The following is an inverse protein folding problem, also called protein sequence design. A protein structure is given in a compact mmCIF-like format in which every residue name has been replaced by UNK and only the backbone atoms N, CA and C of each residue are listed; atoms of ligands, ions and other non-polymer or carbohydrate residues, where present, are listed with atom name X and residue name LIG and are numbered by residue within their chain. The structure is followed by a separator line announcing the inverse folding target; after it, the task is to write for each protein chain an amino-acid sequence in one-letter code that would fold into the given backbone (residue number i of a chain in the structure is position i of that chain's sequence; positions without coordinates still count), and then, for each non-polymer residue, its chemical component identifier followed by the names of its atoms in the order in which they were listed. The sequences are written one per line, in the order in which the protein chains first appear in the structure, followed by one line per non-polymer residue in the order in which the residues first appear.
data_IF_750109106930
#
_entry.id   IF_750109106930
#
_cell.length_a   1.000
_cell.length_b   1.000
_cell.length_c   1.000
_cell.angle_alpha   90.00
_cell.angle_beta   90.00
_cell.angle_gamma   90.00
#
_symmetry.space_group_name_H-M   'P 1'
#
loop_
_entity.id
_entity.type
_entity.pdbx_description
1 polymer ?
#
# COMPACT_ATOMS: atom_id res chain seq x y z
N UNK A 1 15.61 -6.10 -27.42
CA UNK A 1 15.04 -4.37 -27.25
C UNK A 1 13.74 -4.55 -27.57
N UNK A 2 13.09 -3.74 -26.24
CA UNK A 2 11.46 -3.90 -25.85
C UNK A 2 10.86 -2.68 -26.21
N UNK A 3 10.16 -2.54 -27.06
CA UNK A 3 9.22 -1.23 -27.46
C UNK A 3 8.49 -0.68 -26.85
N UNK A 4 8.22 0.50 -26.27
CA UNK A 4 7.61 1.25 -24.87
C UNK A 4 6.22 1.93 -25.92
N UNK A 5 4.77 2.09 -25.29
CA UNK A 5 3.94 2.54 -26.16
C UNK A 5 4.12 3.98 -26.60
N UNK A 6 5.21 4.69 -26.12
CA UNK A 6 5.48 6.36 -26.59
C UNK A 6 6.31 6.06 -28.22
N UNK A 7 6.39 4.84 -28.50
CA UNK A 7 7.57 4.14 -29.52
C UNK A 7 6.67 4.83 -30.87
N UNK A 8 5.24 4.51 -30.96
CA UNK A 8 4.37 4.47 -31.95
C UNK A 8 3.59 5.89 -31.85
N UNK A 9 3.33 6.03 -33.38
CA UNK A 9 2.63 7.08 -33.71
C UNK A 9 0.78 7.09 -33.77
N UNK A 10 0.91 5.47 -34.14
CA UNK A 10 -0.30 4.87 -33.91
C UNK A 10 -0.71 3.61 -33.23
N UNK A 11 -1.89 3.35 -32.82
CA UNK A 11 -2.08 2.04 -32.59
C UNK A 11 -3.35 1.52 -32.43
N UNK A 12 -3.38 0.74 -33.54
CA UNK A 12 -4.31 -0.20 -34.39
C UNK A 12 -4.73 -1.54 -34.25
N UNK A 13 -5.38 -2.33 -33.35
CA UNK A 13 -5.54 -3.62 -33.02
C UNK A 13 -4.09 -4.06 -31.91
N UNK A 14 -3.79 -3.22 -31.74
CA UNK A 14 -2.58 -3.58 -30.18
C UNK A 14 -2.73 -4.32 -29.14
N UNK A 15 -2.51 -5.27 -28.96
CA UNK A 15 -3.09 -6.42 -27.86
C UNK A 15 -1.49 -6.38 -27.25
N UNK A 16 -1.45 -5.61 -25.62
CA UNK A 16 -0.27 -5.88 -24.63
C UNK A 16 -0.46 -6.79 -23.72
N UNK A 17 0.91 -7.64 -23.92
CA UNK A 17 1.08 -9.59 -22.95
C UNK A 17 1.56 -8.87 -21.75
N UNK A 18 0.83 -9.23 -20.52
CA UNK A 18 1.86 -8.97 -19.43
C UNK A 18 2.29 -9.99 -19.34
N UNK A 19 3.77 -10.50 -19.26
CA UNK A 19 4.55 -11.48 -18.95
C UNK A 19 4.09 -11.56 -17.32
N UNK A 20 3.89 -12.76 -16.83
CA UNK A 20 3.93 -12.57 -15.17
C UNK A 20 5.43 -13.06 -15.23
N UNK A 21 5.87 -12.27 -13.66
CA UNK A 21 7.39 -12.16 -13.43
C UNK A 21 7.88 -13.58 -12.58
N UNK A 22 8.67 -14.22 -12.50
CA UNK A 22 8.87 -15.04 -11.86
C UNK A 22 9.08 -14.81 -10.14
N UNK A 23 8.41 -15.22 -9.64
CA UNK A 23 8.43 -14.99 -8.19
C UNK A 23 9.55 -15.60 -7.29
N UNK A 24 10.45 -13.99 -6.52
CA UNK A 24 11.55 -14.36 -5.93
C UNK A 24 11.28 -14.87 -4.35
N UNK A 25 12.57 -15.58 -4.56
CA UNK A 25 12.30 -16.69 -2.98
C UNK A 25 12.90 -16.08 -1.89
N UNK A 26 12.59 -13.94 -2.06
CA UNK A 26 12.20 -13.71 -0.65
C UNK A 26 10.88 -13.39 -0.07
N UNK A 27 9.86 -13.72 -1.05
CA UNK A 27 8.62 -13.70 -0.67
C UNK A 27 8.37 -14.36 0.90
N UNK A 28 7.65 -13.98 1.66
CA UNK A 28 6.27 -12.52 1.10
C UNK A 28 7.86 -11.19 1.54
N UNK A 29 7.72 -10.76 1.06
CA UNK A 29 8.43 -8.98 1.01
C UNK A 29 8.27 -8.22 2.14
N UNK A 30 7.16 -8.45 2.34
CA UNK A 30 6.05 -7.58 3.17
C UNK A 30 5.81 -8.05 4.31
N UNK A 31 5.01 -8.23 5.91
CA UNK A 31 4.82 -8.85 6.76
C UNK A 31 4.16 -7.67 8.14
N UNK A 32 3.15 -7.86 8.22
CA UNK A 32 2.73 -7.04 9.46
C UNK A 32 3.46 -6.82 10.67
N UNK A 33 3.82 -5.44 10.90
CA UNK A 33 4.88 -5.01 12.13
C UNK A 33 4.30 -4.23 12.78
N UNK A 34 3.10 -3.81 12.94
CA UNK A 34 2.17 -2.55 13.79
C UNK A 34 0.91 -2.53 14.00
N UNK A 35 0.16 -1.91 15.30
CA UNK A 35 -1.09 -2.71 15.18
C UNK A 35 -2.03 -2.47 14.63
N UNK A 36 -1.79 -1.05 13.26
CA UNK A 36 -3.04 -1.23 12.33
C UNK A 36 -2.43 -1.63 11.00
N UNK A 37 -1.89 -2.94 11.11
CA UNK A 37 -1.55 -3.94 9.64
C UNK A 37 -1.75 -5.42 10.36
N UNK A 38 -1.96 -5.68 11.79
CA UNK A 38 -2.06 -6.81 12.70
C UNK A 38 -3.22 -7.96 11.84
N UNK A 39 -4.12 -6.98 11.12
CA UNK A 39 -5.14 -7.72 10.49
C UNK A 39 -5.04 -8.31 8.89
N UNK A 40 -3.67 -7.82 8.45
CA UNK A 40 -3.19 -7.81 7.43
C UNK A 40 -2.86 -6.96 6.69
N UNK A 41 -1.79 -7.25 5.57
CA UNK A 41 -1.30 -6.08 4.74
C UNK A 41 -1.25 -6.91 3.55
N UNK A 42 -2.43 -5.62 2.45
CA UNK A 42 -2.94 -6.38 1.13
C UNK A 42 -3.18 -5.32 -0.10
N UNK A 43 -3.03 -5.17 -1.18
CA UNK A 43 -3.14 -4.61 -2.28
C UNK A 43 -1.67 -3.11 -2.12
N UNK A 44 -0.66 -3.63 -2.41
CA UNK A 44 0.16 -2.90 -3.11
C UNK A 44 -0.28 -1.55 -4.48
N UNK A 45 -0.90 -1.06 -3.91
CA UNK A 45 -1.87 -0.04 -4.84
C UNK A 45 -1.08 0.03 -5.82
N UNK A 46 0.23 1.11 -5.70
CA UNK A 46 0.83 1.51 -6.86
C UNK A 46 2.32 1.34 -6.27
N UNK A 47 3.11 1.13 -7.16
CA UNK A 47 4.63 0.74 -6.94
C UNK A 47 4.88 1.71 -8.05
N UNK A 48 5.89 2.98 -7.54
CA UNK A 48 7.10 3.75 -8.66
C UNK A 48 8.38 3.88 -8.47
N UNK A 49 8.77 4.06 -9.55
CA UNK A 49 10.38 4.63 -9.02
C UNK A 49 10.05 5.53 -9.32
N UNK A 50 11.03 6.25 -8.33
CA UNK A 50 10.82 8.02 -8.23
C UNK A 50 12.17 8.70 -8.71
N UNK A 51 12.31 9.27 -9.97
CA UNK A 51 13.61 9.53 -10.78
C UNK A 51 14.04 10.74 -9.78
N UNK A 52 14.00 11.29 -8.95
CA UNK A 52 14.82 12.44 -7.88
C UNK A 52 15.39 11.77 -7.00
N UNK A 53 15.06 11.13 -6.21
CA UNK A 53 15.60 10.35 -5.51
C UNK A 53 16.47 8.68 -5.74
N UNK A 54 15.67 8.07 -7.14
CA UNK A 54 15.68 6.76 -7.33
C UNK A 54 15.43 5.69 -6.51
N UNK A 55 14.48 5.89 -5.55
CA UNK A 55 13.53 5.23 -5.02
C UNK A 55 12.82 4.57 -5.59
N UNK A 56 12.64 3.14 -4.88
CA UNK A 56 10.83 2.58 -5.51
C UNK A 56 10.13 3.32 -3.86
N UNK A 57 8.90 3.58 -4.11
CA UNK A 57 7.91 4.01 -3.49
C UNK A 57 6.51 3.45 -3.74
N UNK A 58 5.86 3.03 -2.64
CA UNK A 58 4.72 2.12 -2.65
C UNK A 58 3.81 2.75 -1.41
N UNK A 59 2.19 2.56 -1.84
CA UNK A 59 1.40 2.89 -0.93
C UNK A 59 0.67 1.90 -1.05
N UNK A 60 0.45 0.84 0.41
CA UNK A 60 0.05 -0.02 0.85
C UNK A 60 -1.25 0.21 1.67
N UNK A 61 -2.24 -0.47 1.18
CA UNK A 61 -3.46 -0.68 2.20
C UNK A 61 -3.03 -1.76 3.06
N UNK A 62 -3.11 -1.41 4.61
CA UNK A 62 -3.31 -2.28 5.96
C UNK A 62 -4.64 -2.15 6.59
N UNK A 63 -4.79 -3.47 7.48
CA UNK A 63 -6.03 -3.24 8.09
C UNK A 63 -5.31 -4.04 9.40
N UNK A 64 -6.00 -3.17 10.49
CA UNK A 64 -6.11 -3.71 12.08
C UNK A 64 -6.87 -4.80 12.34
N UNK A 65 -7.13 -5.45 13.07
CA UNK A 65 -7.95 -6.75 13.64
C UNK A 65 -9.28 -5.89 13.24
N UNK A 66 -10.41 -6.76 12.75
CA UNK A 66 -11.25 -6.10 12.68
C UNK A 66 -12.16 -6.13 14.17
N UNK A 67 -13.02 -4.85 14.69
CA UNK A 67 -13.73 -4.62 15.85
C UNK A 67 -15.12 -4.69 15.35
N UNK A 68 -16.02 -5.22 16.07
CA UNK A 68 -17.40 -5.53 16.00
C UNK A 68 -18.44 -4.04 16.03
N UNK A 69 -18.81 -3.37 15.52
CA UNK A 69 -19.53 -2.19 15.71
C UNK A 69 -21.24 -2.18 15.40
N UNK A 70 -21.52 -3.40 16.30
CA UNK A 70 -22.98 -3.59 16.44
C UNK A 70 -23.47 -4.78 16.07
N UNK A 71 -24.63 -5.26 15.50
CA UNK A 71 -25.22 -6.67 14.86
C UNK A 71 -25.34 -6.82 13.62
N UNK A 72 -24.04 -7.32 13.33
CA UNK A 72 -23.28 -7.70 11.53
C UNK A 72 -22.59 -6.65 10.94
N UNK A 73 -21.91 -5.63 11.51
CA UNK A 73 -21.57 -4.82 11.39
C UNK A 73 -19.97 -5.02 12.00
N UNK A 74 -19.03 -4.16 10.89
CA UNK A 74 -17.75 -4.22 11.49
C UNK A 74 -16.90 -3.37 11.17
N UNK A 75 -15.85 -3.11 11.63
CA UNK A 75 -14.99 -1.31 11.44
C UNK A 75 -13.81 -1.79 11.00
N UNK A 76 -14.13 -1.79 9.56
CA UNK A 76 -12.46 -1.96 9.09
C UNK A 76 -11.28 0.06 9.00
N UNK A 77 -10.87 -0.04 9.92
CA UNK A 77 -9.84 0.92 10.38
C UNK A 77 -8.96 1.09 9.35
N UNK A 78 -8.74 0.62 7.80
CA UNK A 78 -8.29 0.56 7.11
C UNK A 78 -7.25 1.73 6.85
N UNK A 79 -5.58 1.51 6.65
CA UNK A 79 -5.04 2.26 6.50
C UNK A 79 -4.13 2.40 5.56
N UNK A 80 -3.71 3.47 4.88
CA UNK A 80 -2.58 3.61 3.57
C UNK A 80 -1.05 4.23 3.87
N UNK A 81 -0.49 3.01 3.73
CA UNK A 81 1.49 2.93 4.60
C UNK A 81 1.99 3.47 3.48
N UNK A 82 3.25 3.81 3.53
CA UNK A 82 4.16 4.88 2.84
C UNK A 82 5.12 3.77 2.97
N UNK A 83 5.51 3.35 2.00
CA UNK A 83 6.74 2.56 1.71
C UNK A 83 8.08 2.47 0.82
N UNK A 84 9.01 2.84 1.39
CA UNK A 84 10.73 2.85 0.24
C UNK A 84 11.37 1.76 0.04
N UNK A 85 11.80 1.49 -0.47
CA UNK A 85 12.63 0.31 -1.23
C UNK A 85 14.25 0.87 -2.01
N UNK A 86 15.37 0.39 -1.88
CA UNK A 86 16.34 0.89 -2.88
C UNK A 86 16.73 -0.10 -4.06
N UNK A 87 16.16 -1.49 -3.61
CA UNK A 87 16.49 -2.45 -4.41
C UNK A 87 15.21 -3.54 -4.98
N UNK A 88 13.67 -2.75 -4.85
CA UNK A 88 12.60 -2.89 -4.98
C UNK A 88 12.46 -4.51 -4.56
N UNK A 89 12.73 -5.03 -3.49
CA UNK A 89 13.03 -6.61 -2.54
C UNK A 89 12.76 -6.19 -1.39
N UNK A 90 13.80 -5.39 -0.05
CA UNK A 90 13.46 -5.11 0.73
C UNK A 90 13.04 -3.38 1.19
N UNK A 91 12.12 -3.72 1.94
CA UNK A 91 10.63 -2.58 2.06
C UNK A 91 11.25 -1.82 3.21
N UNK A 92 11.21 -0.29 3.56
CA UNK A 92 11.06 0.23 4.60
C UNK A 92 9.68 1.24 5.26
N UNK A 93 9.18 1.40 5.78
CA UNK A 93 8.33 2.21 6.67
C UNK A 93 9.20 3.15 7.14
N UNK A 94 9.10 4.43 6.11
CA UNK A 94 9.76 5.39 6.84
C UNK A 94 9.22 6.29 8.12
N UNK A 95 10.15 6.63 9.04
CA UNK A 95 9.11 6.69 10.62
C UNK A 95 9.03 8.62 10.64
N UNK A 96 7.94 9.02 10.24
CA UNK A 96 7.44 10.02 11.07
C UNK A 96 5.43 9.76 11.80
N UNK A 97 5.91 9.23 13.59
CA UNK A 97 4.59 9.36 14.03
C UNK A 97 3.86 10.55 14.26
N UNK A 98 3.58 10.92 13.54
CA UNK A 98 2.71 11.86 13.72
C UNK A 98 1.03 11.57 12.97
N UNK A 99 0.69 11.06 14.12
CA UNK A 99 -1.64 11.27 14.31
C UNK A 99 -1.94 10.63 15.36
N UNK A 100 -1.38 10.74 16.71
CA UNK A 100 -2.48 10.66 17.61
C UNK A 100 -3.86 11.68 16.75
N UNK A 101 -4.26 10.80 16.24
CA UNK A 101 -6.32 11.43 16.40
C UNK A 101 -6.63 11.79 17.62
N UNK A 102 -7.01 13.42 17.35
CA UNK A 102 -7.52 13.55 18.67
C UNK A 102 -8.80 12.85 18.73
N UNK A 103 -9.43 11.49 19.49
CA UNK A 103 -10.65 11.44 19.79
C UNK A 103 -11.80 12.86 19.50
N UNK A 104 -11.73 12.38 18.85
CA UNK A 104 -13.48 13.69 18.73
C UNK A 104 -14.06 12.80 19.52
N UNK A 105 -14.20 13.06 21.27
CA UNK A 105 -14.88 13.37 21.76
C UNK A 105 -16.20 14.27 22.04
N UNK A 106 -16.86 13.93 21.20
CA UNK A 106 -18.66 14.65 21.12
C UNK A 106 -18.50 15.09 22.82
N UNK A 107 -18.14 16.48 23.00
CA UNK A 107 -18.91 16.97 24.56
C UNK A 107 -20.62 17.16 24.11
N UNK A 108 -21.29 15.89 24.58
CA UNK A 108 -22.38 16.47 24.92
C UNK A 108 -22.72 16.08 26.61
N UNK A 109 -22.58 17.36 26.80
CA UNK A 109 -22.69 17.69 28.23
C UNK A 109 -24.26 18.08 27.98
N UNK A 110 -24.97 17.24 28.09
CA UNK A 110 -26.46 16.91 28.59
C UNK A 110 -27.22 17.04 29.91
N UNK A 111 -27.80 17.97 29.95
CA UNK A 111 -28.35 18.18 31.77
C UNK A 111 -27.39 18.62 32.75
#
# INVERSE_FOLDING_TARGET
MTLQTSDFTDLDLVAWRVEQGTPGDNNPLLEPKRPWDEGGIFSHGTVLRNPIDGLWKAWQISTPIFKRHGPGTWRHDRRLNYLESKDGVTWTRPGRQTNQIPSCHSSTSAS
#
